data_IF_412448648155
#
_entry.id   IF_412448648155
#
_cell.length_a   1.000
_cell.length_b   1.000
_cell.length_c   1.000
_cell.angle_alpha   90.00
_cell.angle_beta   90.00
_cell.angle_gamma   90.00
#
_symmetry.space_group_name_H-M   'P 1'
#
loop_
_entity.id
_entity.type
_entity.pdbx_description
1 polymer ?
#
# COMPACT_ATOMS: atom_id res chain seq x y z
N UNK A 1 -14.24 1.94 -1.44
CA UNK A 1 -13.26 2.20 -0.55
C UNK A 1 -13.01 3.71 -0.74
N UNK A 2 -12.58 4.01 0.82
CA UNK A 2 -11.96 5.48 0.58
C UNK A 2 -10.92 5.54 1.63
N UNK A 3 -10.40 6.13 1.30
CA UNK A 3 -9.13 6.58 2.41
C UNK A 3 -8.96 8.30 3.01
N UNK A 4 -9.51 8.38 4.16
CA UNK A 4 -9.77 8.87 5.42
C UNK A 4 -8.59 9.82 5.56
N UNK A 5 -7.68 9.48 6.22
CA UNK A 5 -6.63 9.97 6.46
C UNK A 5 -5.52 8.94 7.11
N UNK A 6 -3.72 9.55 6.87
CA UNK A 6 -2.73 9.02 7.28
C UNK A 6 -2.30 9.67 8.36
N UNK A 7 -1.86 8.77 9.30
CA UNK A 7 -1.08 9.35 10.68
C UNK A 7 0.85 8.91 10.17
N UNK A 8 1.63 9.46 10.32
CA UNK A 8 3.15 9.11 9.91
C UNK A 8 3.76 9.99 11.45
N UNK A 9 4.59 9.12 12.31
CA UNK A 9 5.01 9.36 13.06
C UNK A 9 6.71 8.97 13.14
N UNK A 10 7.78 9.63 13.53
CA UNK A 10 8.89 9.04 13.38
C UNK A 10 9.81 9.19 12.00
N UNK A 11 9.13 9.49 10.89
CA UNK A 11 9.14 8.72 9.64
C UNK A 11 10.16 10.12 8.66
N UNK A 12 11.54 9.93 8.10
CA UNK A 12 12.02 11.18 7.58
C UNK A 12 11.90 12.27 7.86
N UNK A 13 10.96 13.53 7.45
CA UNK A 13 10.72 15.03 7.91
C UNK A 13 9.69 14.79 8.93
N UNK A 14 8.92 14.12 8.94
CA UNK A 14 7.61 13.87 9.87
C UNK A 14 7.99 13.29 11.40
N UNK A 15 7.74 14.65 12.21
CA UNK A 15 7.96 13.77 13.70
C UNK A 15 6.87 13.14 14.06
N UNK A 16 5.72 14.14 13.67
CA UNK A 16 4.30 13.26 13.79
C UNK A 16 3.51 14.08 13.15
N UNK A 17 2.74 13.87 12.10
CA UNK A 17 0.96 14.30 11.84
C UNK A 17 0.20 13.60 10.93
N UNK A 18 -0.64 14.05 10.56
CA UNK A 18 -1.95 13.68 10.56
C UNK A 18 -2.53 13.98 8.99
N UNK A 19 -2.30 13.56 8.37
CA UNK A 19 -3.31 14.17 6.54
C UNK A 19 -4.51 13.44 6.73
N UNK A 20 -5.66 14.19 6.43
CA UNK A 20 -7.10 13.93 5.71
C UNK A 20 -6.53 13.98 4.11
N UNK A 21 -7.68 13.17 4.04
CA UNK A 21 -7.96 12.63 2.06
C UNK A 21 -9.58 12.79 2.19
N UNK A 22 -9.80 13.66 1.10
CA UNK A 22 -11.12 13.40 0.55
C UNK A 22 -11.02 12.69 -1.00
N UNK A 23 -11.43 12.21 -1.44
CA UNK A 23 -12.11 11.30 -2.66
C UNK A 23 -11.16 11.60 -4.28
N UNK A 24 -10.78 13.10 -3.84
CA UNK A 24 -9.93 13.71 -4.60
C UNK A 24 -8.99 14.73 -3.84
N UNK A 25 -8.05 14.55 -3.86
CA UNK A 25 -6.89 15.56 -2.84
C UNK A 25 -5.99 15.99 -3.61
N UNK A 26 -5.61 17.18 -3.63
CA UNK A 26 -4.12 17.59 -4.41
C UNK A 26 -3.15 18.11 -2.69
N UNK A 27 -1.93 17.58 -3.33
CA UNK A 27 -1.07 17.67 -2.57
C UNK A 27 0.05 19.05 -3.27
N UNK A 28 0.26 20.12 -2.73
CA UNK A 28 1.07 20.87 -2.97
C UNK A 28 1.82 21.75 -1.99
N UNK A 29 3.04 22.04 -2.20
CA UNK A 29 4.06 22.73 -1.50
C UNK A 29 5.27 23.20 -1.73
N UNK A 30 6.61 23.48 -1.47
CA UNK A 30 7.92 23.93 -2.12
C UNK A 30 8.23 22.57 -2.16
N UNK A 31 9.61 23.08 -2.92
CA UNK A 31 10.57 21.19 -2.53
C UNK A 31 11.24 21.12 -1.42
N UNK A 32 10.95 20.01 -1.02
CA UNK A 32 11.39 19.28 0.26
C UNK A 32 10.88 19.60 1.66
N UNK A 33 9.09 20.03 1.27
CA UNK A 33 8.82 20.17 2.51
C UNK A 33 7.85 18.62 2.99
N UNK A 34 8.53 17.83 2.59
CA UNK A 34 7.81 16.31 2.41
C UNK A 34 6.49 15.48 1.43
N UNK A 35 6.22 16.18 0.41
CA UNK A 35 5.15 15.57 -0.47
C UNK A 35 5.54 13.94 -0.84
N UNK A 36 6.85 13.74 -1.52
CA UNK A 36 7.39 12.70 -1.71
C UNK A 36 7.76 11.92 -0.53
N UNK A 37 7.85 12.27 0.46
CA UNK A 37 7.93 11.05 1.66
C UNK A 37 6.38 10.75 2.31
N UNK A 38 5.74 11.56 1.79
CA UNK A 38 4.46 11.51 1.74
C UNK A 38 3.87 9.97 1.11
N UNK A 39 3.65 10.03 -0.19
CA UNK A 39 3.31 9.35 -1.27
C UNK A 39 4.54 8.09 -0.93
N UNK A 40 5.77 7.87 -0.37
CA UNK A 40 6.32 6.79 0.03
C UNK A 40 6.10 5.94 1.37
N UNK A 41 5.17 7.26 2.11
CA UNK A 41 4.67 6.19 3.42
C UNK A 41 3.43 5.91 2.87
N UNK A 42 2.34 6.27 2.03
CA UNK A 42 1.53 5.57 1.28
C UNK A 42 1.76 4.05 0.84
N UNK A 43 2.63 4.72 -0.17
CA UNK A 43 3.55 3.27 -1.33
C UNK A 43 3.92 2.16 -0.15
N UNK A 44 4.47 1.97 0.86
CA UNK A 44 5.04 1.22 2.01
C UNK A 44 3.59 0.21 2.51
N UNK A 45 2.87 1.20 2.74
CA UNK A 45 1.33 0.57 3.36
C UNK A 45 0.43 -0.26 1.86
N UNK A 46 0.77 0.75 0.66
CA UNK A 46 -0.71 0.29 -0.38
C UNK A 46 -0.10 -0.12 -1.60
N UNK A 47 1.04 0.29 -1.86
CA UNK A 47 2.00 -0.06 -3.07
C UNK A 47 2.18 -1.74 -3.43
N UNK A 48 1.88 -2.87 -3.94
CA UNK A 48 2.27 -4.08 -4.13
C UNK A 48 2.93 -3.91 -5.28
N UNK A 49 3.54 -3.31 -6.30
CA UNK A 49 4.87 -2.94 -6.72
C UNK A 49 6.27 -2.87 -5.88
N UNK A 50 6.01 -2.80 -4.82
CA UNK A 50 7.43 -2.89 -3.75
C UNK A 50 7.42 -3.86 -3.40
N UNK A 51 9.01 -4.38 -3.26
CA UNK A 51 9.66 -5.03 -2.65
C UNK A 51 10.09 -5.53 -1.57
N UNK A 52 9.71 -6.88 -1.04
CA UNK A 52 10.38 -6.94 0.51
C UNK A 52 11.78 -5.90 0.93
N UNK A 53 12.62 -5.58 0.00
CA UNK A 53 14.21 -4.47 0.37
C UNK A 53 13.10 -3.15 0.15
N UNK A 54 12.37 -2.90 -0.23
CA UNK A 54 11.41 -1.55 -0.16
C UNK A 54 10.87 -1.62 1.24
N UNK A 55 10.66 -2.34 2.18
CA UNK A 55 10.15 -1.98 3.31
C UNK A 55 11.20 -1.97 4.81
N UNK A 56 12.68 -2.65 3.80
CA UNK A 56 13.49 -2.60 5.04
C UNK A 56 14.30 -0.97 5.16
N UNK A 57 13.46 -0.32 5.91
CA UNK A 57 14.08 1.35 6.09
C UNK A 57 15.30 1.20 6.74
N UNK A 58 16.05 2.21 6.23
CA UNK A 58 17.06 2.53 6.77
C UNK A 58 17.17 3.67 7.77
N UNK A 59 18.79 3.84 8.55
CA UNK A 59 18.79 5.13 10.04
C UNK A 59 18.65 6.33 9.14
N UNK A 60 18.29 6.62 7.84
CA UNK A 60 17.93 7.86 7.46
C UNK A 60 16.64 8.30 7.12
N UNK A 61 15.97 7.17 7.33
CA UNK A 61 14.55 7.19 7.05
C UNK A 61 13.62 7.21 8.81
N UNK A 62 14.25 7.66 9.73
CA UNK A 62 14.07 7.70 10.78
C UNK A 62 13.94 9.18 10.99
N UNK A 63 13.49 9.58 11.59
CA UNK A 63 13.33 11.76 11.70
C UNK A 63 14.31 11.88 12.52
N UNK A 64 15.55 12.66 11.74
CA UNK A 64 16.83 12.71 12.19
C UNK A 64 16.80 14.58 13.19
N UNK A 65 16.10 14.73 13.78
CA UNK A 65 15.98 15.71 14.47
C UNK A 65 15.72 15.42 15.71
N UNK A 66 15.50 14.15 16.39
CA UNK A 66 15.44 13.46 17.83
C UNK A 66 16.07 12.23 17.60
N UNK A 67 16.41 11.61 18.77
CA UNK A 67 16.82 9.98 19.39
C UNK A 67 15.65 9.60 18.61
N UNK A 68 15.22 9.12 17.73
CA UNK A 68 14.02 8.41 16.81
C UNK A 68 14.23 7.00 16.90
N UNK A 69 13.48 6.11 17.54
CA UNK A 69 13.59 4.60 17.65
C UNK A 69 12.43 4.13 17.07
N UNK A 70 11.38 4.93 16.68
CA UNK A 70 10.28 3.88 15.95
C UNK A 70 9.75 4.95 14.72
N UNK A 71 9.18 4.22 13.66
CA UNK A 71 8.75 4.49 12.98
C UNK A 71 6.73 4.14 12.88
N UNK A 72 5.95 4.67 12.79
CA UNK A 72 4.30 4.28 12.57
C UNK A 72 3.86 5.19 11.42
N UNK A 73 3.53 4.42 10.30
CA UNK A 73 2.63 4.78 9.10
C UNK A 73 1.49 4.19 9.36
N UNK A 74 0.53 5.16 9.60
CA UNK A 74 -1.23 4.05 9.73
C UNK A 74 -1.90 4.93 8.53
N UNK A 75 -2.75 4.00 7.84
CA UNK A 75 -3.72 4.81 6.84
C UNK A 75 -5.31 3.78 7.41
N UNK A 76 -6.21 5.05 7.31
CA UNK A 76 -7.75 4.80 7.92
C UNK A 76 -8.40 4.77 6.64
N UNK A 77 -9.08 3.88 6.16
CA UNK A 77 -9.65 3.33 5.12
C UNK A 77 -11.29 2.97 5.64
N UNK A 78 -12.16 3.72 4.28
CA UNK A 78 -13.29 3.67 4.67
C UNK A 78 -14.07 2.98 4.02
N UNK A 79 -15.89 2.56 3.71
CA UNK A 79 -16.77 2.06 2.88
C UNK A 79 -15.95 1.31 1.86
N UNK A 80 -15.34 0.27 2.60
CA UNK A 80 -15.04 -1.44 2.54
C UNK A 80 -15.97 -1.89 1.67
N UNK A 81 -17.05 -2.59 0.58
CA UNK A 81 -18.06 -3.00 0.41
C UNK A 81 -18.07 -4.38 -0.27
N UNK A 82 -16.59 -4.06 -1.57
CA UNK A 82 -16.41 -4.82 -2.24
C UNK A 82 -16.13 -6.11 -1.51
N UNK A 83 -16.99 -7.27 -1.66
CA UNK A 83 -16.76 -8.71 -0.85
C UNK A 83 -15.99 -9.56 -1.28
N UNK A 84 -14.90 -9.20 -2.45
CA UNK A 84 -13.78 -9.63 -2.44
C UNK A 84 -12.81 -9.49 -1.42
N UNK A 85 -12.81 -8.18 -0.83
CA UNK A 85 -12.21 -7.69 -0.01
C UNK A 85 -12.47 -7.65 1.44
N UNK A 86 -13.74 -7.97 1.25
CA UNK A 86 -14.87 -8.24 2.46
C UNK A 86 -14.56 -9.74 3.25
N UNK A 87 -14.47 -10.79 2.20
CA UNK A 87 -14.35 -12.28 2.44
C UNK A 87 -13.22 -12.41 2.79
N UNK A 88 -11.78 -11.81 2.37
CA UNK A 88 -10.86 -11.65 2.52
C UNK A 88 -10.07 -11.15 3.80
N UNK A 89 -10.27 -9.96 4.28
CA UNK A 89 -10.30 -9.22 5.67
C UNK A 89 -10.62 -10.12 6.79
N UNK A 90 -11.94 -10.71 6.22
CA UNK A 90 -12.59 -11.49 7.61
C UNK A 90 -12.90 -10.51 8.75
N UNK A 91 -12.82 -11.04 9.97
CA UNK A 91 -12.81 -10.26 11.73
C UNK A 91 -11.75 -9.12 11.56
N UNK A 92 -11.09 -8.25 10.83
CA UNK A 92 -9.99 -7.44 10.58
C UNK A 92 -11.37 -5.84 10.43
N UNK A 93 -12.23 -6.37 9.48
CA UNK A 93 -13.06 -4.73 9.17
C UNK A 93 -14.10 -4.43 10.10
N UNK A 94 -14.45 -3.21 10.35
CA UNK A 94 -15.74 -3.13 11.44
C UNK A 94 -16.77 -3.38 10.46
N UNK A 95 -17.69 -3.49 11.20
CA UNK A 95 -19.45 -3.57 10.60
C UNK A 95 -19.49 -2.35 9.70
N UNK A 96 -19.07 -1.73 9.95
CA UNK A 96 -19.23 -0.29 8.68
C UNK A 96 -18.11 -0.48 7.32
N UNK A 97 -17.15 -1.41 7.08
CA UNK A 97 -16.63 -1.60 6.54
C UNK A 97 -15.52 -0.93 6.51
N UNK A 98 -14.78 -0.47 7.66
CA UNK A 98 -13.54 0.79 8.09
C UNK A 98 -12.45 -0.39 8.67
N UNK A 99 -11.34 0.05 8.13
CA UNK A 99 -9.78 -0.70 8.17
C UNK A 99 -9.04 0.09 8.52
N UNK A 100 -8.07 -0.03 9.64
CA UNK A 100 -6.70 0.46 9.80
C UNK A 100 -5.39 -0.48 9.54
N UNK A 101 -4.81 -0.02 8.59
CA UNK A 101 -3.86 -0.53 8.54
C UNK A 101 -2.10 0.31 9.08
N UNK A 102 -1.36 -0.82 9.00
CA UNK A 102 -0.55 -0.02 10.22
C UNK A 102 0.87 -0.65 9.43
N UNK A 103 1.97 0.03 9.20
CA UNK A 103 3.61 -0.56 9.30
C UNK A 103 3.99 0.40 10.30
N UNK A 104 4.79 -0.46 11.60
CA UNK A 104 5.58 -0.25 12.03
C UNK A 104 6.85 -0.68 12.20
N UNK A 105 8.05 -0.09 12.43
CA UNK A 105 9.35 0.01 12.05
C UNK A 105 10.24 0.19 13.59
N UNK A 106 11.47 -0.66 14.23
CA UNK A 106 11.64 -0.34 15.24
C UNK A 106 13.46 -0.80 15.03
N UNK A 107 14.33 0.22 16.03
CA UNK A 107 15.19 -0.06 15.88
C UNK A 107 15.79 -0.31 17.27
N UNK A 108 16.31 -1.67 17.38
CA UNK A 108 16.74 -2.14 18.67
C UNK A 108 17.84 -2.78 18.70
N UNK A 109 19.12 -2.54 19.32
CA UNK A 109 19.92 -2.93 19.58
C UNK A 109 21.11 -2.90 18.30
N UNK A 110 20.50 -1.62 17.30
CA UNK A 110 21.37 -1.04 15.80
C UNK A 110 20.78 -2.13 15.08
N UNK A 111 19.93 -2.97 14.87
CA UNK A 111 19.11 -3.57 14.10
C UNK A 111 17.93 -2.67 13.78
N UNK A 112 17.17 -3.19 12.76
CA UNK A 112 15.88 -2.44 12.47
C UNK A 112 14.83 -3.68 12.31
N UNK A 113 13.84 -3.62 12.82
CA UNK A 113 12.86 -4.40 12.26
C UNK A 113 11.37 -4.03 12.14
N UNK A 114 10.65 -4.10 11.14
CA UNK A 114 9.30 -4.23 10.34
C UNK A 114 7.92 -4.74 10.93
N UNK A 115 7.27 -4.53 10.60
CA UNK A 115 6.03 -5.52 11.20
C UNK A 115 4.53 -4.89 10.49
N UNK A 116 3.96 -5.64 9.68
CA UNK A 116 2.93 -4.62 9.42
C UNK A 116 1.78 -5.46 10.47
N UNK A 117 0.59 -4.37 10.71
CA UNK A 117 -0.85 -4.78 11.18
C UNK A 117 -2.36 -4.15 10.70
N UNK A 118 -3.13 -4.76 10.69
CA UNK A 118 -4.65 -4.44 10.58
C UNK A 118 -5.77 -4.59 10.98
N UNK A 119 -6.59 -3.74 11.47
CA UNK A 119 -7.81 -4.12 11.76
C UNK A 119 -9.00 -3.42 11.84
N UNK A 120 -9.82 -3.62 12.72
CA UNK A 120 -11.34 -2.38 13.11
C UNK A 120 -10.85 -0.79 12.93
N UNK A 121 -9.82 -0.83 14.20
CA UNK A 121 -9.49 0.57 14.95
C UNK A 121 -8.27 0.51 14.76
N UNK A 122 -7.67 1.57 15.40
CA UNK A 122 -6.06 2.04 15.64
C UNK A 122 -5.76 1.88 16.95
N UNK A 123 -6.88 1.22 18.43
CA UNK A 123 -6.63 0.59 19.30
C UNK A 123 -5.22 -1.18 19.21
N UNK A 124 -4.99 -0.87 20.63
CA UNK A 124 -4.22 -1.62 20.46
C UNK A 124 -4.83 -3.22 20.49
N UNK A 125 -5.95 -3.57 21.06
CA UNK A 125 -6.97 -4.91 21.07
C UNK A 125 -7.74 -4.81 19.46
N UNK A 126 -7.38 -3.84 18.41
CA UNK A 126 -8.28 -4.34 17.66
C UNK A 126 -6.91 -4.60 16.11
N UNK A 127 -6.03 -4.14 16.33
CA UNK A 127 -4.81 -4.00 15.72
C UNK A 127 -4.31 -5.53 15.66
N UNK A 128 -4.49 -6.23 14.51
CA UNK A 128 -3.32 -7.77 14.55
C UNK A 128 -2.28 -7.67 13.73
N UNK A 129 -0.88 -8.05 14.02
CA UNK A 129 -0.25 -8.67 13.41
C UNK A 129 0.05 -9.08 12.51
N UNK A 130 0.42 -9.10 11.25
CA UNK A 130 0.23 -9.92 10.01
C UNK A 130 1.63 -10.09 9.55
N UNK A 131 1.62 -11.58 9.14
CA UNK A 131 3.05 -12.08 8.07
C UNK A 131 3.57 -11.24 6.90
N UNK A 132 2.54 -10.94 6.15
CA UNK A 132 3.10 -9.92 4.89
C UNK A 132 1.65 -9.17 4.96
N UNK A 133 2.07 -7.82 3.97
CA UNK A 133 0.72 -7.04 3.31
C UNK A 133 0.03 -7.89 2.47
N UNK A 134 -0.51 -9.13 2.56
CA UNK A 134 -1.38 -9.38 1.34
C UNK A 134 -2.57 -9.16 1.03
N UNK A 135 -3.15 -8.03 1.29
CA UNK A 135 -4.18 -6.93 1.33
C UNK A 135 -3.90 -5.84 0.21
N UNK A 136 -2.31 -5.95 -0.13
CA UNK A 136 -2.10 -5.36 -1.47
C UNK A 136 -2.81 -5.97 -2.49
N UNK A 137 -3.10 -6.60 -2.62
CA UNK A 137 -3.57 -7.51 -3.74
C UNK A 137 -4.73 -7.29 -4.31
N UNK A 138 -5.44 -6.56 -3.43
CA UNK A 138 -6.79 -6.23 -2.93
C UNK A 138 -6.82 -4.39 -2.90
N UNK A 139 -6.58 -4.36 -1.99
CA UNK A 139 -6.26 -3.17 -1.97
C UNK A 139 -5.05 -2.31 -2.45
N UNK A 140 -5.11 -2.05 -3.49
CA UNK A 140 -3.55 -1.38 -3.97
C UNK A 140 -3.76 0.17 -4.49
N UNK A 141 -2.71 0.85 -3.90
CA UNK A 141 -2.17 1.65 -4.48
C UNK A 141 -1.28 2.03 -5.89
N UNK A 142 -1.56 2.51 -6.70
CA UNK A 142 -1.05 2.54 -8.50
C UNK A 142 -0.01 4.11 -8.29
N UNK A 143 1.26 3.85 -7.90
CA UNK A 143 2.08 5.32 -8.33
C UNK A 143 2.19 5.32 -9.42
N UNK A 144 1.91 6.75 -10.02
CA UNK A 144 2.75 7.34 -11.03
C UNK A 144 3.71 8.28 -11.10
N UNK A 145 4.40 7.65 -11.14
CA UNK A 145 6.07 8.65 -10.79
C UNK A 145 6.04 9.99 -12.12
N UNK A 146 6.96 10.71 -11.61
CA UNK A 146 7.13 11.84 -12.40
C UNK A 146 7.52 11.68 -14.00
N UNK A 147 8.30 10.56 -13.60
CA UNK A 147 9.46 10.84 -14.97
C UNK A 147 8.40 9.93 -15.93
N UNK A 148 8.25 10.51 -17.20
CA UNK A 148 7.46 10.34 -18.54
C UNK A 148 7.26 8.75 -19.00
N UNK A 149 7.80 8.07 -18.07
CA UNK A 149 7.29 6.73 -19.17
C UNK A 149 6.22 6.03 -18.18
N UNK A 150 5.32 6.85 -19.05
CA UNK A 150 3.65 6.87 -19.50
C UNK A 150 3.60 5.15 -20.33
N UNK A 151 4.26 5.21 -20.94
CA UNK A 151 4.05 4.25 -22.20
C UNK A 151 4.42 3.09 -21.25
N UNK A 152 4.82 2.86 -20.78
CA UNK A 152 5.90 1.64 -19.85
C UNK A 152 4.72 1.05 -18.71
N UNK A 153 4.07 2.32 -18.07
CA UNK A 153 3.36 2.15 -16.92
C UNK A 153 2.21 1.33 -17.87
N UNK A 154 1.43 1.98 -18.53
CA UNK A 154 0.34 1.52 -19.11
C UNK A 154 0.75 0.21 -19.82
N UNK A 155 2.07 -0.18 -20.20
CA UNK A 155 1.88 -1.64 -21.02
C UNK A 155 2.27 -3.05 -19.68
N UNK A 156 2.77 -2.25 -18.67
CA UNK A 156 2.94 -2.92 -17.76
C UNK A 156 1.77 -3.43 -17.08
N UNK A 157 0.96 -2.01 -16.51
CA UNK A 157 -0.63 -2.19 -16.61
C UNK A 157 -2.00 -3.32 -17.63
N UNK A 158 -1.02 -3.26 -18.34
CA UNK A 158 -2.30 -3.79 -19.72
C UNK A 158 -1.59 -5.35 -19.49
N UNK A 159 -0.40 -5.92 -19.30
CA UNK A 159 -0.20 -7.22 -19.56
C UNK A 159 -0.35 -7.78 -17.83
N UNK A 160 -0.23 -7.15 -16.96
CA UNK A 160 -0.71 -7.64 -15.22
C UNK A 160 -2.74 -7.95 -15.71
N UNK A 161 -3.38 -7.09 -16.13
CA UNK A 161 -5.14 -7.32 -16.34
C UNK A 161 -4.81 -8.37 -17.33
N UNK A 162 -3.94 -8.61 -18.52
CA UNK A 162 -4.11 -9.86 -19.77
C UNK A 162 -3.73 -11.25 -18.09
N UNK A 163 -2.85 -11.03 -17.83
CA UNK A 163 -2.17 -12.29 -16.70
C UNK A 163 -3.18 -12.36 -16.08
N UNK A 164 -3.95 -11.66 -15.20
CA UNK A 164 -5.09 -11.81 -14.50
C UNK A 164 -6.09 -12.46 -15.05
N UNK A 165 -6.80 -11.78 -16.17
CA UNK A 165 -7.57 -12.25 -17.16
C UNK A 165 -7.51 -13.74 -17.73
N UNK A 166 -6.00 -14.41 -17.67
CA UNK A 166 -5.88 -15.37 -17.78
C UNK A 166 -5.75 -16.55 -17.18
N UNK A 167 -5.29 -16.12 -15.95
CA UNK A 167 -5.68 -16.97 -14.67
C UNK A 167 -6.85 -16.94 -14.04
N UNK A 168 -8.05 -16.30 -14.67
CA UNK A 168 -9.58 -16.66 -14.46
C UNK A 168 -10.32 -17.24 -15.27
N UNK A 169 -9.97 -17.61 -16.20
CA UNK A 169 -10.17 -18.32 -17.87
C UNK A 169 -10.24 -19.47 -16.96
N UNK A 170 -11.09 -20.57 -17.94
CA UNK A 170 -11.05 -21.75 -17.91
C UNK A 170 -10.02 -22.29 -18.96
N UNK A 171 -9.68 -23.63 -18.40
CA UNK A 171 -8.32 -23.61 -19.63
C UNK A 171 -8.54 -23.74 -21.11
N UNK A 172 -9.93 -24.41 -21.58
CA UNK A 172 -10.10 -25.02 -22.61
C UNK A 172 -10.02 -23.45 -23.37
N UNK A 173 -10.90 -22.12 -22.88
CA UNK A 173 -10.76 -20.98 -23.60
C UNK A 173 -9.70 -20.36 -23.86
N UNK A 174 -8.38 -20.75 -22.99
CA UNK A 174 -7.12 -20.42 -22.79
C UNK A 174 -6.76 -20.70 -24.44
N UNK A 175 -6.67 -22.55 -24.18
CA UNK A 175 -5.77 -22.67 -25.40
C UNK A 175 -6.99 -22.52 -27.08
N UNK A 176 -8.22 -22.24 -26.83
CA UNK A 176 -8.66 -21.77 -28.24
C UNK A 176 -8.15 -20.33 -28.51
N UNK A 177 -7.76 -19.66 -27.53
CA UNK A 177 -7.46 -18.64 -28.18
C UNK A 177 -5.82 -18.66 -28.74
N UNK A 178 -5.24 -19.03 -28.01
CA UNK A 178 -3.57 -19.34 -27.82
C UNK A 178 -3.87 -19.96 -29.75
N UNK A 179 -4.54 -21.32 -30.17
CA UNK A 179 -5.00 -21.84 -31.80
C UNK A 179 -5.18 -20.47 -32.50
N UNK A 180 -5.99 -19.50 -32.36
CA UNK A 180 -6.83 -18.45 -32.78
C UNK A 180 -5.75 -18.07 -33.16
N UNK A 181 -4.68 -17.03 -32.05
CA UNK A 181 -3.12 -16.54 -32.26
C UNK A 181 -1.78 -16.85 -33.10
N UNK A 182 -2.42 -18.32 -32.87
CA UNK A 182 -1.34 -18.91 -34.01
C UNK A 182 -2.00 -19.00 -35.27
N UNK A 183 -2.85 -18.94 -35.90
CA UNK A 183 -3.32 -19.31 -37.00
C UNK A 183 -3.40 -17.37 -37.74
N UNK A 184 -3.25 -16.42 -36.76
CA UNK A 184 -3.11 -15.20 -37.97
C UNK A 184 -1.79 -14.51 -37.53
N UNK A 185 -1.10 -15.37 -37.06
CA UNK A 185 0.62 -15.14 -37.58
C UNK A 185 1.40 -16.04 -38.35
#
# INVERSE_FOLDING_TARGET
>A
MILNKVYIKGFRNFKEVTVNFNKHSLIFGANDVGKTNLIYALRILLDRSLSDYDYELMDSDFYAYEDTKSIIIRAYLSDITEECVVARMGGKLSDNGDLVLQYQANIHNGKISYSFYCGKSDSIDDLVEIDSPYYRKYLNLKYIGSRREFWGYINKSKNELLLQAKEDRDEEVVEADDRLYAEIV
#
